data_IF_257288497027
#
_entry.id   IF_257288497027
#
_cell.length_a   1.000
_cell.length_b   1.000
_cell.length_c   1.000
_cell.angle_alpha   90.00
_cell.angle_beta   90.00
_cell.angle_gamma   90.00
#
_symmetry.space_group_name_H-M   'P 1'
#
loop_
_entity.id
_entity.type
_entity.pdbx_description
1 polymer ?
#
# COMPACT_ATOMS: atom_id res chain seq x y z
N UNK A 1 -6.83 -24.80 -14.27
CA UNK A 1 -6.58 -24.04 -15.00
C UNK A 1 -6.42 -22.45 -14.71
N UNK A 2 -5.70 -21.46 -13.68
CA UNK A 2 -6.39 -19.94 -13.58
C UNK A 2 -5.30 -19.05 -14.64
N UNK A 3 -5.65 -17.80 -14.83
CA UNK A 3 -5.29 -16.62 -15.01
C UNK A 3 -4.81 -15.44 -14.18
N UNK A 4 -3.57 -15.17 -14.28
CA UNK A 4 -2.92 -14.30 -13.20
C UNK A 4 -2.63 -12.97 -14.12
N UNK A 5 -3.54 -11.77 -14.51
CA UNK A 5 -3.52 -10.71 -15.00
C UNK A 5 -2.78 -9.68 -14.55
N UNK A 6 -1.66 -9.51 -14.87
CA UNK A 6 -0.88 -8.26 -13.95
C UNK A 6 -0.51 -7.00 -14.74
N UNK A 7 -0.86 -6.10 -14.65
CA UNK A 7 -0.20 -4.71 -15.42
C UNK A 7 -0.08 -3.66 -14.41
N UNK A 8 1.23 -3.53 -14.08
CA UNK A 8 2.32 -2.80 -13.53
C UNK A 8 2.54 -1.51 -14.34
N UNK A 9 2.08 -0.53 -13.71
CA UNK A 9 2.89 0.66 -14.79
C UNK A 9 4.13 1.80 -14.31
N UNK A 10 4.74 1.67 -14.90
CA UNK A 10 6.20 2.60 -14.42
C UNK A 10 5.93 3.75 -13.61
N UNK A 11 6.49 3.77 -12.77
CA UNK A 11 6.31 5.07 -11.84
C UNK A 11 7.74 4.78 -10.63
N UNK A 12 7.76 5.76 -9.72
CA UNK A 12 8.97 6.09 -9.02
C UNK A 12 8.39 5.30 -7.62
N UNK A 13 7.19 4.47 -7.46
CA UNK A 13 7.40 3.31 -6.51
C UNK A 13 8.29 2.42 -6.59
N UNK A 14 8.10 1.67 -7.77
CA UNK A 14 8.83 0.50 -8.23
C UNK A 14 10.35 0.52 -7.42
N UNK A 15 10.98 1.29 -6.92
CA UNK A 15 12.55 1.70 -6.29
C UNK A 15 11.94 1.69 -4.68
N UNK A 16 10.64 1.62 -4.09
CA UNK A 16 10.25 1.82 -3.30
C UNK A 16 10.93 0.59 -1.79
N UNK A 17 10.77 0.99 -0.70
CA UNK A 17 10.91 -0.37 0.46
C UNK A 17 9.90 -0.43 0.52
N UNK A 18 9.35 -1.66 0.89
CA UNK A 18 8.25 -1.88 1.07
C UNK A 18 8.26 -3.42 1.88
N UNK A 19 7.12 -3.75 3.21
CA UNK A 19 7.31 -5.12 3.75
C UNK A 19 7.74 -6.32 2.86
N UNK A 20 8.29 -7.12 3.04
CA UNK A 20 8.62 -8.37 2.45
C UNK A 20 7.77 -9.26 2.50
N UNK A 21 7.07 -9.81 1.23
CA UNK A 21 6.06 -11.08 1.01
C UNK A 21 4.63 -9.98 1.62
N UNK A 22 5.10 -8.58 1.49
CA UNK A 22 3.46 -8.24 1.68
C UNK A 22 2.00 -9.10 0.48
N UNK A 23 2.62 -8.70 -0.67
CA UNK A 23 1.27 -9.45 -1.41
C UNK A 23 1.28 -10.95 -1.49
N UNK A 24 1.99 -11.61 -1.01
CA UNK A 24 2.00 -13.24 -1.17
C UNK A 24 0.82 -13.83 -0.56
N UNK A 25 0.06 -13.24 1.13
CA UNK A 25 -0.94 -13.74 1.50
C UNK A 25 -2.11 -13.16 0.51
N UNK A 26 -2.03 -12.03 -0.07
CA UNK A 26 -3.47 -11.59 -0.92
C UNK A 26 -3.74 -12.60 -2.12
N UNK A 27 -2.32 -13.03 -2.64
CA UNK A 27 -2.11 -13.72 -3.97
C UNK A 27 -2.87 -15.16 -3.84
N UNK A 28 -2.38 -15.67 -2.62
CA UNK A 28 -2.66 -17.00 -2.26
C UNK A 28 -4.15 -17.34 -1.47
N UNK A 29 -4.51 -15.59 -1.44
CA UNK A 29 -6.20 -15.79 -0.77
C UNK A 29 -7.06 -15.95 -2.09
N UNK A 30 -6.43 -15.21 -3.06
CA UNK A 30 -7.43 -14.91 -3.99
C UNK A 30 -7.18 -16.42 -5.29
N UNK A 31 -6.64 -17.04 -5.03
CA UNK A 31 -6.01 -18.55 -5.73
C UNK A 31 -7.14 -18.92 -5.07
N UNK A 32 -6.98 -19.23 -3.53
CA UNK A 32 -7.67 -20.05 -2.84
C UNK A 32 -8.84 -20.20 -2.22
N UNK A 33 -9.71 -18.97 -2.53
CA UNK A 33 -11.07 -18.33 -2.34
C UNK A 33 -11.48 -17.79 -3.44
N UNK A 34 -10.57 -16.88 -4.26
CA UNK A 34 -11.35 -16.10 -5.04
C UNK A 34 -11.13 -16.44 -6.65
N UNK A 35 -11.13 -18.09 -6.86
CA UNK A 35 -11.51 -18.54 -8.60
C UNK A 35 -12.82 -18.94 -8.67
N UNK A 36 -13.59 -18.34 -9.26
CA UNK A 36 -14.81 -18.14 -9.56
C UNK A 36 -14.99 -19.19 -11.12
N UNK A 37 -15.99 -18.28 -11.95
CA UNK A 37 -16.07 -19.33 -13.07
C UNK A 37 -14.94 -18.99 -13.87
N UNK A 38 -14.86 -17.57 -14.27
CA UNK A 38 -13.70 -17.12 -14.80
C UNK A 38 -12.30 -17.30 -14.99
N UNK A 39 -12.11 -18.16 -13.55
CA UNK A 39 -10.89 -18.47 -13.17
C UNK A 39 -9.53 -17.71 -13.50
N UNK A 40 -10.11 -16.40 -12.76
CA UNK A 40 -9.23 -15.13 -12.84
C UNK A 40 -8.96 -14.61 -11.91
N UNK A 41 -7.72 -13.98 -11.72
CA UNK A 41 -6.96 -12.76 -10.71
C UNK A 41 -6.40 -11.65 -11.67
N UNK A 42 -6.57 -10.86 -11.33
CA UNK A 42 -6.34 -9.24 -11.37
C UNK A 42 -5.26 -8.63 -10.83
N UNK A 43 -3.88 -7.96 -11.30
CA UNK A 43 -3.30 -7.21 -10.37
C UNK A 43 -3.18 -5.93 -10.83
N UNK A 44 -3.45 -5.04 -10.47
CA UNK A 44 -2.69 -3.42 -10.84
C UNK A 44 -2.31 -2.64 -9.87
N UNK A 45 -1.15 -1.92 -10.66
CA UNK A 45 -0.53 -1.30 -9.96
C UNK A 45 -0.21 0.50 -11.19
N UNK A 46 -0.24 0.90 -10.47
CA UNK A 46 -0.28 2.64 -10.53
C UNK A 46 0.34 3.39 -9.43
N UNK A 47 0.48 4.40 -10.39
CA UNK A 47 1.34 5.79 -9.34
C UNK A 47 -0.04 6.84 -9.35
N UNK A 48 -0.53 7.38 -8.17
CA UNK A 48 -1.42 8.53 -7.82
C UNK A 48 -0.58 9.30 -7.27
N UNK A 49 0.33 10.22 -8.36
CA UNK A 49 1.42 10.91 -8.55
C UNK A 49 0.75 12.52 -7.30
N UNK A 50 -0.89 12.32 -7.74
CA UNK A 50 -1.16 14.05 -7.08
C UNK A 50 -0.95 13.80 -5.41
N UNK A 51 -1.22 12.43 -5.15
CA UNK A 51 -1.07 12.25 -3.57
C UNK A 51 0.30 11.29 -3.07
N UNK A 52 1.16 11.32 -3.94
CA UNK A 52 2.33 10.88 -3.70
C UNK A 52 1.77 9.39 -3.43
N UNK A 53 1.18 8.37 -3.89
CA UNK A 53 0.71 7.37 -3.59
C UNK A 53 0.98 5.89 -4.78
N UNK A 54 1.56 4.72 -4.27
CA UNK A 54 1.25 3.67 -5.28
C UNK A 54 0.06 2.72 -4.83
N UNK A 55 -0.58 2.76 -5.67
CA UNK A 55 -2.60 1.86 -5.58
C UNK A 55 -1.78 0.65 -6.59
N UNK A 56 -1.75 -0.54 -5.15
CA UNK A 56 -2.20 -1.70 -5.35
C UNK A 56 -3.32 -2.00 -5.43
N UNK A 57 -3.72 -2.98 -6.58
CA UNK A 57 -5.38 -3.45 -6.40
C UNK A 57 -5.21 -5.04 -6.77
N UNK A 58 -5.59 -5.59 -6.19
CA UNK A 58 -5.91 -7.56 -6.39
C UNK A 58 -7.32 -8.13 -6.46
N UNK A 59 -7.57 -8.00 -7.38
CA UNK A 59 -9.20 -8.63 -7.73
C UNK A 59 -9.31 -10.06 -8.17
N UNK A 60 -10.30 -10.71 -7.95
CA UNK A 60 -10.67 -12.01 -8.04
C UNK A 60 -12.01 -11.84 -8.16
N UNK A 61 -12.96 -13.06 -8.71
CA UNK A 61 -14.07 -13.48 -9.93
C UNK A 61 -14.64 -14.34 -8.67
N UNK A 62 -14.45 -14.81 -7.17
CA UNK A 62 -14.71 -16.40 -6.59
C UNK A 62 -15.73 -15.78 -5.90
N UNK A 63 -16.12 -16.34 -5.08
CA UNK A 63 -17.20 -16.49 -4.00
C UNK A 63 -17.62 -14.93 -3.40
N UNK A 64 -16.79 -13.92 -3.14
CA UNK A 64 -16.86 -12.53 -2.41
C UNK A 64 -17.18 -13.18 -1.05
N UNK A 65 -17.09 -11.99 -0.62
CA UNK A 65 -17.14 -11.93 1.27
C UNK A 65 -18.58 -11.30 1.41
N UNK A 66 -19.15 -12.18 2.71
CA UNK A 66 -20.47 -10.94 3.41
C UNK A 66 -20.46 -9.82 4.24
N UNK A 67 -21.16 -9.01 4.55
CA UNK A 67 -20.81 -8.09 5.77
C UNK A 67 -20.15 -8.32 6.61
N UNK A 68 -20.41 -9.52 7.15
CA UNK A 68 -19.93 -9.86 8.68
C UNK A 68 -18.56 -10.27 8.13
N UNK A 69 -18.07 -10.89 7.21
CA UNK A 69 -16.56 -11.26 7.34
C UNK A 69 -16.12 -9.85 6.77
N UNK A 70 -16.43 -8.76 6.16
CA UNK A 70 -16.02 -7.39 5.69
C UNK A 70 -15.30 -6.86 6.56
N UNK A 71 -16.82 -6.29 7.93
CA UNK A 71 -16.70 -5.95 9.10
C UNK A 71 -15.50 -6.38 10.20
N UNK A 72 -15.47 -7.77 9.65
CA UNK A 72 -14.49 -8.72 11.05
C UNK A 72 -12.81 -8.22 10.33
N UNK A 73 -12.71 -7.60 9.05
CA UNK A 73 -11.64 -7.72 8.87
C UNK A 73 -10.89 -6.34 9.09
N UNK A 74 -12.07 -5.52 8.77
CA UNK A 74 -11.97 -4.10 9.18
C UNK A 74 -11.93 -3.65 10.69
N UNK A 75 -11.88 -4.66 11.27
CA UNK A 75 -11.77 -4.66 13.03
C UNK A 75 -10.04 -4.33 13.13
N UNK A 76 -9.59 -3.64 14.30
CA UNK A 76 -8.35 -3.61 14.77
C UNK A 76 -7.90 -4.85 14.91
N UNK A 77 -6.70 -4.58 14.41
CA UNK A 77 -5.55 -5.91 15.26
C UNK A 77 -5.57 -6.17 16.49
N UNK A 78 -5.98 -7.17 17.82
CA UNK A 78 -5.42 -7.52 18.46
C UNK A 78 -4.36 -8.10 18.54
N UNK A 79 -3.54 -7.92 19.15
CA UNK A 79 -2.04 -8.67 19.50
C UNK A 79 -1.84 -9.73 20.23
N UNK A 80 -3.32 -10.20 20.82
CA UNK A 80 -3.64 -10.90 21.86
C UNK A 80 -3.77 -12.66 21.10
N UNK A 81 -2.28 -13.08 21.49
CA UNK A 81 -1.85 -14.97 20.46
C UNK A 81 -2.83 -15.39 20.35
N UNK A 82 -4.07 -15.53 21.88
CA UNK A 82 -4.93 -16.54 22.22
C UNK A 82 -5.77 -16.31 21.11
N UNK A 83 -6.49 -15.30 20.19
CA UNK A 83 -7.23 -15.69 19.42
C UNK A 83 -7.08 -16.31 17.61
N UNK A 84 -5.66 -16.46 17.84
CA UNK A 84 -5.22 -17.32 16.88
C UNK A 84 -4.88 -19.23 16.77
N UNK A 85 -6.01 -19.22 17.88
CA UNK A 85 -6.07 -20.69 17.66
C UNK A 85 -7.36 -21.51 17.11
N UNK A 86 -8.46 -20.78 16.92
CA UNK A 86 -9.73 -21.48 16.59
C UNK A 86 -10.56 -20.55 15.16
N UNK A 87 -9.72 -19.81 14.29
CA UNK A 87 -10.54 -19.68 12.74
C UNK A 87 -9.25 -19.08 11.99
N UNK A 88 -9.34 -20.14 10.96
CA UNK A 88 -8.53 -20.27 9.33
C UNK A 88 -9.67 -19.11 8.26
N UNK A 89 -10.38 -17.99 8.99
CA UNK A 89 -10.59 -17.25 7.88
C UNK A 89 -10.55 -16.20 8.36
N UNK A 90 -10.00 -15.28 7.22
CA UNK A 90 -9.37 -14.00 7.09
C UNK A 90 -8.21 -13.36 8.25
N UNK A 91 -7.79 -13.88 8.64
CA UNK A 91 -5.95 -14.09 9.60
C UNK A 91 -5.36 -13.23 8.42
N UNK A 92 -5.23 -13.53 6.69
CA UNK A 92 -4.21 -13.46 6.09
C UNK A 92 -4.11 -12.02 6.08
N UNK A 93 -5.61 -11.33 5.70
CA UNK A 93 -5.93 -9.84 5.69
C UNK A 93 -5.64 -8.85 6.47
N UNK A 94 -6.14 -9.80 7.73
CA UNK A 94 -5.69 -8.70 9.11
C UNK A 94 -4.44 -8.31 9.50
N UNK A 95 -3.60 -9.55 8.88
CA UNK A 95 -2.19 -9.45 9.56
C UNK A 95 -1.65 -8.70 8.66
N UNK A 96 -1.76 -9.05 7.11
CA UNK A 96 -1.45 -7.75 5.80
C UNK A 96 -1.47 -6.23 6.10
N UNK A 97 -2.80 -5.92 6.93
CA UNK A 97 -3.24 -5.04 7.46
C UNK A 97 -1.96 -4.52 8.91
N UNK A 98 -2.05 -5.48 9.75
CA UNK A 98 -0.84 -4.82 10.69
C UNK A 98 0.05 -4.62 10.40
N UNK A 99 0.52 -5.53 9.12
CA UNK A 99 2.36 -5.27 8.66
C UNK A 99 2.07 -3.88 8.35
N UNK A 100 1.29 -3.53 7.28
CA UNK A 100 1.30 -2.30 6.95
C UNK A 100 1.28 -0.82 7.35
N UNK A 101 0.18 -1.10 9.06
CA UNK A 101 0.40 -0.09 9.77
C UNK A 101 1.56 0.31 10.76
N UNK A 102 2.25 -1.16 10.86
CA UNK A 102 3.50 -1.16 11.18
C UNK A 102 4.84 -0.44 10.71
N UNK A 103 5.02 -0.82 9.36
CA UNK A 103 5.90 -0.51 8.33
C UNK A 103 5.57 1.14 8.17
N UNK A 104 4.59 1.54 7.98
CA UNK A 104 3.98 2.68 7.37
C UNK A 104 3.90 3.63 8.43
N UNK A 105 4.18 3.22 9.51
CA UNK A 105 3.18 4.11 10.48
C UNK A 105 2.38 4.98 10.37
N UNK A 106 1.33 3.86 10.19
CA UNK A 106 -0.57 4.16 10.01
C UNK A 106 -0.77 5.12 8.57
N UNK A 107 0.32 5.10 7.92
CA UNK A 107 0.35 6.23 6.34
C UNK A 107 -0.04 5.71 5.60
N UNK A 108 -0.83 4.30 5.44
CA UNK A 108 -1.08 3.65 4.47
C UNK A 108 -2.98 3.23 4.93
N UNK A 109 -3.01 2.71 3.95
CA UNK A 109 -4.37 2.58 3.82
C UNK A 109 -4.88 0.85 3.01
N UNK A 110 -5.83 0.08 3.67
CA UNK A 110 -6.26 -1.37 2.78
C UNK A 110 -7.92 -1.44 3.03
N UNK A 111 -8.31 -1.22 2.08
CA UNK A 111 -9.71 -1.39 1.77
C UNK A 111 -10.46 -2.64 1.08
N UNK A 112 -11.23 -3.23 1.32
CA UNK A 112 -11.73 -4.34 0.61
C UNK A 112 -13.23 -4.29 0.34
N UNK A 113 -13.43 -4.69 -1.02
CA UNK A 113 -14.90 -4.49 -1.18
C UNK A 113 -15.26 -6.03 -2.09
N UNK A 114 -16.02 -6.18 -1.53
CA UNK A 114 -16.42 -7.59 -1.65
C UNK A 114 -17.96 -7.78 -1.78
N UNK A 115 -18.36 -8.92 -2.72
CA UNK A 115 -19.87 -8.67 -2.59
C UNK A 115 -20.08 -10.21 -2.85
N UNK A 116 -20.82 -11.44 -1.89
CA UNK A 116 -20.99 -12.25 -1.98
C UNK A 116 -21.51 -12.90 -3.59
N UNK A 117 -20.76 -13.89 -4.11
CA UNK A 117 -21.21 -14.46 -5.35
C UNK A 117 -20.57 -13.78 -6.79
N UNK A 118 -19.75 -12.40 -6.17
CA UNK A 118 -19.19 -11.12 -7.06
C UNK A 118 -17.70 -11.34 -7.09
N UNK A 119 -17.06 -11.68 -6.25
CA UNK A 119 -15.59 -11.87 -6.31
C UNK A 119 -15.37 -10.84 -5.14
N UNK A 120 -13.68 -10.65 -5.05
CA UNK A 120 -13.41 -9.85 -4.24
C UNK A 120 -12.26 -8.72 -4.67
N UNK A 121 -12.49 -7.40 -4.31
CA UNK A 121 -11.13 -6.37 -4.60
C UNK A 121 -10.48 -5.77 -3.45
N UNK A 122 -9.33 -6.34 -3.45
CA UNK A 122 -8.34 -5.49 -2.92
C UNK A 122 -7.57 -4.32 -2.94
N UNK A 123 -7.94 -3.24 -2.23
CA UNK A 123 -6.62 -2.14 -2.64
C UNK A 123 -5.92 -1.39 -1.56
N UNK A 124 -4.77 -1.01 -1.77
CA UNK A 124 -3.45 -0.82 -1.03
C UNK A 124 -3.11 0.54 -1.25
N UNK A 125 -2.97 1.31 -0.53
CA UNK A 125 -2.81 2.72 -0.85
C UNK A 125 -1.07 2.54 -0.11
N UNK A 126 -0.32 2.54 -0.62
CA UNK A 126 1.40 2.90 -0.12
C UNK A 126 1.57 4.41 -0.31
N UNK A 127 2.37 4.81 0.50
CA UNK A 127 3.32 6.59 0.24
C UNK A 127 4.47 6.16 -0.83
N UNK A 128 4.73 7.08 -1.28
CA UNK A 128 5.84 6.75 -2.09
C UNK A 128 6.88 8.12 -1.94
N UNK A 129 7.59 7.55 -1.07
CA UNK A 129 8.93 8.90 -0.41
C UNK A 129 9.19 9.46 -1.59
N UNK A 130 9.86 10.43 -1.30
CA UNK A 130 11.16 11.01 -2.27
C UNK A 130 12.21 10.49 -1.90
N UNK A 131 13.10 10.21 -3.11
CA UNK A 131 14.83 9.84 -2.65
C UNK A 131 15.20 10.99 -2.22
N UNK A 132 15.80 10.53 -0.83
CA UNK A 132 16.95 11.17 -0.03
C UNK A 132 17.71 12.12 -1.02
N UNK A 133 17.73 11.99 -1.97
CA UNK A 133 19.06 12.67 -2.54
C UNK A 133 18.30 13.87 -3.11
N UNK A 134 17.31 13.95 -3.16
CA UNK A 134 16.53 15.26 -3.16
C UNK A 134 16.30 16.44 -2.30
N UNK A 135 15.94 15.74 -1.18
CA UNK A 135 16.36 16.23 -0.35
C UNK A 135 17.41 17.06 0.40
N UNK A 136 18.65 16.51 0.41
CA UNK A 136 20.07 17.06 0.43
C UNK A 136 20.09 18.29 -0.40
N UNK A 137 19.86 18.19 -1.75
CA UNK A 137 20.23 19.23 -3.07
C UNK A 137 19.10 20.05 -2.69
N UNK A 138 18.11 20.15 -2.23
CA UNK A 138 16.88 21.18 -2.21
C UNK A 138 17.53 21.91 -0.87
N UNK A 139 18.04 21.30 0.35
CA UNK A 139 18.62 22.18 1.44
C UNK A 139 20.01 22.35 1.11
N UNK A 140 20.86 22.18 0.17
CA UNK A 140 22.44 22.79 -0.01
C UNK A 140 21.65 24.02 -1.07
N UNK A 141 20.48 23.93 -1.82
CA UNK A 141 20.28 25.26 -3.07
C UNK A 141 19.90 26.22 -1.94
N UNK A 142 18.78 25.82 -1.06
CA UNK A 142 17.82 26.76 0.03
C UNK A 142 19.20 27.37 1.18
N UNK A 143 20.30 26.91 1.73
CA UNK A 143 21.72 27.55 2.29
C UNK A 143 22.76 28.00 1.14
N UNK A 144 22.43 28.45 0.09
CA UNK A 144 23.63 28.87 -1.15
C UNK A 144 22.75 30.31 -0.96
N UNK A 145 21.45 30.32 -1.34
CA UNK A 145 20.75 31.39 -1.66
C UNK A 145 20.79 32.31 -0.41
N UNK A 146 19.89 31.42 1.19
CA UNK A 146 21.04 32.55 1.77
C UNK A 146 22.14 32.89 2.69
N UNK A 147 23.04 32.58 1.76
CA UNK A 147 24.41 33.13 1.95
C UNK A 147 24.40 34.29 1.03
N UNK A 148 23.97 34.29 -0.70
CA UNK A 148 24.11 35.18 -1.06
C UNK A 148 23.28 36.61 -0.87
N UNK A 149 22.28 36.44 0.16
CA UNK A 149 21.44 37.53 0.56
C UNK A 149 22.05 38.44 2.03
N UNK A 150 23.25 37.67 2.54
CA UNK A 150 23.85 38.24 3.57
C UNK A 150 25.28 39.26 3.55
N UNK A 151 25.97 39.37 2.19
CA UNK A 151 26.74 39.84 1.61
C UNK A 151 26.88 41.31 1.37
N UNK A 152 25.39 41.78 1.32
CA UNK A 152 25.28 43.53 0.39
C UNK A 152 24.75 44.04 1.91
N UNK A 153 24.94 44.30 3.20
CA UNK A 153 25.21 45.49 4.11
C UNK A 153 26.42 45.83 5.26
N UNK A 154 27.17 46.28 3.64
CA UNK A 154 28.51 47.06 4.60
C UNK A 154 28.85 48.15 3.68
N UNK A 155 28.10 48.89 3.68
CA UNK A 155 28.82 50.26 2.85
C UNK A 155 28.23 51.30 3.99
N UNK A 156 29.47 51.60 4.73
CA UNK A 156 30.24 52.26 5.27
C UNK A 156 29.55 54.00 4.87
N UNK A 157 29.65 54.39 6.34
CA UNK A 157 29.70 55.48 6.43
C UNK A 157 31.05 56.49 6.87
N UNK A 158 31.35 57.51 6.30
CA UNK A 158 32.03 58.28 6.78
C UNK A 158 31.68 59.56 5.87
#
# INVERSE_FOLDING_TARGET
DFIIEMNIEDGSYLDQPTVRMLFQPLVENAIRYGLGDDEKISIQVFEDVARHLAVVTISDSGKGLNQEEIDEINQPFDYDWGYWKNENRGIGLRYVKAMLESFYDGQTSLFVNSKKGFGTRITILLPVREPEEKKEKDKEVTLEENKVGQTDERIDCR
#
